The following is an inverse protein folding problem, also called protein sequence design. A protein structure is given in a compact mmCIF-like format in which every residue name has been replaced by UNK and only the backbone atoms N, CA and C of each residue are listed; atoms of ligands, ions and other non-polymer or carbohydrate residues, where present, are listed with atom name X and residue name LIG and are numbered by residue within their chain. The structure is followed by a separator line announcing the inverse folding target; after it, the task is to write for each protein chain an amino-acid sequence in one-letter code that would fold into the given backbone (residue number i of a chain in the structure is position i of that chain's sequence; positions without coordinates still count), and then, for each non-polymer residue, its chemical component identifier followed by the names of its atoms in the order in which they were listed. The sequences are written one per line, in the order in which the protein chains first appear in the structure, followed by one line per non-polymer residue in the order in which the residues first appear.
data_IF_705549989835
#
_entry.id   IF_705549989835
#
_cell.length_a   1.000
_cell.length_b   1.000
_cell.length_c   1.000
_cell.angle_alpha   90.00
_cell.angle_beta   90.00
_cell.angle_gamma   90.00
#
_symmetry.space_group_name_H-M   'P 1'
#
loop_
_entity.id
_entity.type
_entity.pdbx_description
1 polymer ?
#
# COMPACT_ATOMS: atom_id res chain seq x y z
N UNK A 1 -37.92 -2.77 1.02
CA UNK A 1 -37.18 -3.50 1.87
C UNK A 1 -36.25 -3.55 1.36
N UNK A 2 -35.05 -3.22 1.56
CA UNK A 2 -35.24 -2.43 3.26
C UNK A 2 -33.99 -0.93 2.69
N UNK A 3 -34.56 -0.04 3.42
CA UNK A 3 -33.35 0.76 4.11
C UNK A 3 -34.45 1.63 4.88
N UNK A 4 -33.50 1.32 6.54
CA UNK A 4 -33.81 1.50 7.83
C UNK A 4 -33.10 2.75 7.73
N UNK A 5 -33.26 3.82 7.79
CA UNK A 5 -32.21 5.13 7.44
C UNK A 5 -31.02 5.48 8.78
N UNK A 6 -31.44 4.81 9.39
CA UNK A 6 -30.38 4.78 11.03
C UNK A 6 -29.32 4.15 10.20
N UNK A 7 -29.02 2.78 9.45
CA UNK A 7 -27.54 2.43 9.19
C UNK A 7 -26.95 3.28 7.68
N UNK A 8 -27.58 4.26 7.28
CA UNK A 8 -27.19 4.43 5.80
C UNK A 8 -25.41 5.63 5.81
N UNK A 9 -25.59 6.15 6.71
CA UNK A 9 -24.23 6.60 7.41
C UNK A 9 -23.17 5.93 8.52
N UNK A 10 -23.52 4.82 9.23
CA UNK A 10 -22.63 4.22 9.47
C UNK A 10 -21.30 4.03 9.59
N UNK A 11 -21.03 3.81 7.92
CA UNK A 11 -19.91 2.95 7.65
C UNK A 11 -19.11 4.25 6.82
N UNK A 12 -19.40 5.60 7.01
CA UNK A 12 -19.25 6.97 6.86
C UNK A 12 -18.59 7.48 7.77
N UNK A 13 -19.10 7.68 8.61
CA UNK A 13 -18.81 7.69 10.36
C UNK A 13 -17.57 6.99 10.83
N UNK A 14 -17.95 5.89 10.98
CA UNK A 14 -16.77 5.13 11.11
C UNK A 14 -15.29 5.33 10.29
N UNK A 15 -15.11 5.69 9.18
CA UNK A 15 -14.30 6.19 8.40
C UNK A 15 -14.04 7.88 8.72
N UNK A 16 -14.96 8.61 9.19
CA UNK A 16 -14.59 9.68 9.20
C UNK A 16 -13.64 9.34 10.74
N UNK A 17 -14.78 9.23 10.98
CA UNK A 17 -13.87 8.81 13.06
C UNK A 17 -12.44 7.91 12.88
N UNK A 18 -12.28 7.14 12.23
CA UNK A 18 -10.94 6.89 12.07
C UNK A 18 -9.93 7.91 11.16
N UNK A 19 -10.37 8.31 10.36
CA UNK A 19 -9.31 9.64 10.19
C UNK A 19 -9.40 10.50 10.67
N UNK A 20 -10.54 10.95 11.48
CA UNK A 20 -10.21 12.27 12.34
C UNK A 20 -9.34 12.09 14.18
N UNK A 21 -9.52 10.73 14.21
CA UNK A 21 -8.74 9.98 15.53
C UNK A 21 -8.62 8.96 14.85
N UNK A 22 -7.25 8.78 14.03
CA UNK A 22 -6.32 7.87 14.47
C UNK A 22 -5.32 7.63 14.85
N UNK A 23 -5.50 6.31 14.98
CA UNK A 23 -3.98 5.71 16.21
C UNK A 23 -2.45 4.77 15.75
N UNK A 24 -1.77 5.82 17.05
CA UNK A 24 -0.39 4.71 16.87
C UNK A 24 -0.71 3.57 16.59
N UNK A 25 0.81 3.19 15.69
CA UNK A 25 0.71 1.31 15.53
C UNK A 25 2.14 1.31 16.60
N UNK A 26 0.96 0.56 18.24
CA UNK A 26 2.18 -0.16 18.54
C UNK A 26 3.12 -1.08 18.37
N UNK A 27 1.97 -2.22 17.57
CA UNK A 27 2.02 -3.91 17.48
C UNK A 27 3.28 -3.67 16.35
N UNK A 28 4.18 -4.14 16.53
CA UNK A 28 5.43 -4.46 15.74
C UNK A 28 5.83 -5.89 16.02
N UNK A 29 6.16 -6.78 15.11
CA UNK A 29 6.67 -8.13 15.36
C UNK A 29 7.99 -8.12 14.75
N UNK A 30 9.06 -8.21 15.11
CA UNK A 30 10.25 -8.44 14.90
C UNK A 30 10.57 -9.54 14.24
N UNK A 31 9.41 -10.86 13.79
CA UNK A 31 9.53 -11.75 13.42
C UNK A 31 8.74 -12.16 12.09
N UNK A 32 9.62 -11.71 11.19
CA UNK A 32 8.76 -11.74 9.95
C UNK A 32 8.16 -13.48 9.56
N UNK A 33 7.42 -13.55 9.29
CA UNK A 33 6.93 -15.00 8.32
C UNK A 33 7.06 -14.85 7.00
N UNK A 34 7.29 -14.11 6.41
CA UNK A 34 7.84 -13.65 4.87
C UNK A 34 9.00 -14.75 4.54
N UNK A 35 8.11 -16.00 3.46
CA UNK A 35 9.15 -16.61 2.95
C UNK A 35 9.42 -16.56 1.70
N UNK A 36 10.80 -16.18 1.39
CA UNK A 36 10.99 -16.07 -0.20
C UNK A 36 10.72 -17.42 -1.17
N UNK A 37 9.60 -16.89 -1.85
CA UNK A 37 8.76 -18.06 -3.06
C UNK A 37 9.43 -17.64 -4.34
N UNK A 38 9.70 -16.62 -5.01
CA UNK A 38 10.15 -16.50 -6.28
C UNK A 38 11.11 -15.45 -6.18
N UNK A 39 11.68 -15.39 -7.68
CA UNK A 39 12.00 -13.88 -8.28
C UNK A 39 11.69 -13.69 -9.58
N UNK A 40 10.67 -14.03 -10.18
CA UNK A 40 10.11 -14.31 -11.20
C UNK A 40 8.61 -14.02 -11.17
N UNK A 41 8.14 -12.56 -11.62
CA UNK A 41 6.76 -11.78 -11.93
C UNK A 41 6.11 -13.04 -12.72
N UNK A 42 6.16 -14.35 -13.72
CA UNK A 42 5.95 -15.10 -14.02
C UNK A 42 4.89 -16.10 -13.57
N UNK A 43 5.08 -16.21 -12.23
CA UNK A 43 4.33 -16.94 -11.16
C UNK A 43 3.64 -17.12 -10.43
N UNK A 44 3.34 -15.12 -10.28
CA UNK A 44 1.26 -14.63 -10.51
C UNK A 44 0.93 -14.52 -11.49
N UNK A 45 -0.42 -15.02 -11.06
CA UNK A 45 -1.33 -15.13 -11.97
C UNK A 45 -1.83 -13.74 -12.36
N UNK A 46 -1.18 -12.80 -12.71
CA UNK A 46 -1.13 -11.87 -13.15
C UNK A 46 -2.03 -11.53 -14.33
N UNK A 47 -3.25 -11.35 -14.23
CA UNK A 47 -4.39 -11.36 -16.00
C UNK A 47 -4.10 -9.99 -16.97
N UNK A 48 -4.76 -10.05 -17.87
CA UNK A 48 -4.70 -9.24 -18.85
C UNK A 48 -7.02 -8.96 -18.86
N UNK A 49 -7.12 -7.79 -17.96
CA UNK A 49 -8.49 -7.54 -18.04
C UNK A 49 -9.25 -7.58 -18.81
N UNK A 50 -8.94 -6.97 -19.59
CA UNK A 50 -10.08 -6.54 -20.92
C UNK A 50 -8.81 -6.67 -22.44
N UNK A 51 -9.61 -7.04 -23.41
CA UNK A 51 -8.86 -6.74 -24.65
C UNK A 51 -8.07 -5.63 -25.15
N UNK A 52 -8.22 -4.44 -25.07
CA UNK A 52 -6.97 -3.66 -25.22
C UNK A 52 -6.74 -2.99 -23.90
N UNK A 53 -6.46 -4.09 -23.16
CA UNK A 53 -5.00 -3.38 -22.01
C UNK A 53 -3.96 -3.61 -23.06
N UNK A 54 -3.10 -3.05 -22.53
CA UNK A 54 -1.28 -3.13 -22.97
C UNK A 54 -0.56 -4.19 -22.69
N UNK A 55 -1.35 -5.09 -21.60
CA UNK A 55 -0.83 -6.16 -21.17
C UNK A 55 -1.74 -6.90 -19.46
N UNK A 56 -0.88 -7.53 -18.99
CA UNK A 56 -1.52 -7.86 -18.01
C UNK A 56 -1.28 -7.37 -16.36
N UNK A 57 -2.03 -7.03 -15.73
CA UNK A 57 -2.36 -5.78 -14.83
C UNK A 57 -2.63 -6.31 -13.30
N UNK A 58 -1.71 -6.18 -12.43
CA UNK A 58 -2.25 -5.74 -11.03
C UNK A 58 -2.92 -4.67 -10.68
N UNK A 59 -4.42 -4.69 -10.12
CA UNK A 59 -5.78 -3.79 -10.39
C UNK A 59 -5.68 -2.90 -9.20
N UNK A 60 -5.28 -4.01 -7.68
CA UNK A 60 -5.33 -3.41 -6.54
C UNK A 60 -4.43 -3.54 -5.79
N UNK A 61 -3.22 -3.02 -6.17
CA UNK A 61 -1.82 -2.88 -5.17
C UNK A 61 -1.63 -2.45 -4.36
N UNK A 62 -1.41 -2.34 -2.96
CA UNK A 62 -1.10 -1.09 -2.03
C UNK A 62 0.42 -0.73 -2.17
N UNK A 63 1.05 0.00 -2.56
CA UNK A 63 2.23 0.61 -2.77
C UNK A 63 2.81 0.89 -0.99
N UNK A 64 3.64 0.63 -0.71
CA UNK A 64 4.52 1.32 0.44
C UNK A 64 5.98 2.07 0.26
N UNK A 65 6.12 3.21 0.27
CA UNK A 65 7.19 3.82 -0.06
C UNK A 65 7.75 4.76 1.29
N UNK A 66 8.72 5.07 1.55
CA UNK A 66 9.22 5.92 2.26
C UNK A 66 9.68 7.27 1.76
N UNK A 67 9.42 8.74 2.24
CA UNK A 67 9.74 9.31 2.08
C UNK A 67 11.51 9.82 2.53
N UNK A 68 12.49 10.03 2.15
CA UNK A 68 13.88 9.74 2.44
C UNK A 68 13.72 11.09 3.77
N UNK A 69 13.29 12.52 3.43
CA UNK A 69 13.63 13.79 3.75
C UNK A 69 13.19 13.41 5.36
N UNK A 70 11.53 13.58 4.60
CA UNK A 70 11.03 13.47 6.35
C UNK A 70 10.51 11.99 6.90
N UNK A 71 11.07 11.26 6.76
CA UNK A 71 11.06 10.02 7.23
C UNK A 71 10.08 9.01 7.44
N UNK A 72 8.91 9.92 6.67
CA UNK A 72 6.98 9.38 6.86
C UNK A 72 6.85 8.50 5.80
N UNK A 73 6.33 7.19 6.20
CA UNK A 73 6.31 6.20 5.17
C UNK A 73 4.51 6.48 4.09
N UNK A 74 4.30 6.51 3.49
CA UNK A 74 3.12 6.61 2.43
C UNK A 74 2.56 4.76 2.11
N UNK A 75 1.26 5.22 2.23
CA UNK A 75 0.38 3.80 1.86
C UNK A 75 -0.54 4.24 0.89
N UNK A 76 -0.30 3.72 -0.50
CA UNK A 76 -1.09 4.21 -1.89
C UNK A 76 -1.64 3.20 -2.67
N UNK A 77 -2.73 2.85 -3.39
CA UNK A 77 -3.06 2.07 -4.46
C UNK A 77 -2.88 2.06 -5.66
N UNK A 78 -2.50 1.25 -6.49
CA UNK A 78 -2.05 1.64 -7.63
C UNK A 78 -2.36 0.20 -8.39
N UNK A 79 -2.22 0.73 -9.58
CA UNK A 79 -2.27 -0.67 -11.13
C UNK A 79 -0.68 -0.94 -11.43
N UNK A 80 -0.41 -1.99 -11.55
CA UNK A 80 0.88 -2.30 -12.03
C UNK A 80 0.79 -3.00 -13.31
N UNK A 81 1.24 -2.59 -14.50
CA UNK A 81 2.21 -3.23 -15.63
C UNK A 81 2.43 -4.20 -15.73
N UNK A 82 2.84 -5.83 -15.37
CA UNK A 82 3.71 -6.29 -15.87
C UNK A 82 4.66 -6.31 -17.21
N UNK A 83 5.63 -5.66 -17.36
CA UNK A 83 6.44 -5.78 -18.54
C UNK A 83 6.86 -7.23 -19.23
N UNK A 84 7.43 -7.87 -17.89
CA UNK A 84 8.32 -9.10 -17.99
C UNK A 84 8.50 -9.89 -16.63
N UNK A 85 9.21 -10.51 -16.80
CA UNK A 85 9.97 -11.28 -14.97
C UNK A 85 10.58 -10.50 -14.32
N UNK A 86 10.40 -9.39 -14.13
CA UNK A 86 11.30 -8.48 -13.18
C UNK A 86 10.96 -7.12 -13.34
N UNK A 87 10.28 -6.88 -13.99
CA UNK A 87 9.60 -4.88 -14.52
C UNK A 87 8.31 -4.98 -14.57
N UNK A 88 8.00 -3.96 -13.54
CA UNK A 88 6.37 -3.56 -13.75
C UNK A 88 6.91 -2.35 -14.06
N UNK A 89 5.46 -1.52 -14.87
CA UNK A 89 5.40 0.07 -14.82
C UNK A 89 4.35 0.02 -13.89
N UNK A 90 4.52 1.54 -12.96
CA UNK A 90 3.61 2.08 -12.15
C UNK A 90 3.28 3.59 -12.45
N UNK A 91 1.96 4.06 -13.19
CA UNK A 91 1.68 5.51 -12.73
C UNK A 91 1.28 5.89 -11.75
N UNK A 92 2.31 7.30 -11.74
CA UNK A 92 2.21 8.06 -10.16
C UNK A 92 1.52 9.31 -10.70
N UNK A 93 0.97 9.66 -10.02
CA UNK A 93 0.47 11.37 -10.04
C UNK A 93 0.68 12.67 -9.73
N UNK A 94 1.22 13.63 -10.49
CA UNK A 94 2.19 14.25 -9.98
C UNK A 94 1.41 14.69 -8.70
N UNK A 95 2.46 15.15 -7.95
CA UNK A 95 1.90 15.83 -6.47
C UNK A 95 1.69 15.41 -5.52
N UNK A 96 0.95 13.85 -5.87
CA UNK A 96 0.84 12.69 -4.91
C UNK A 96 1.85 12.03 -3.95
N UNK A 97 1.52 11.71 -3.01
CA UNK A 97 2.76 11.48 -1.98
C UNK A 97 4.21 10.17 -2.75
N UNK A 98 3.16 9.59 -3.26
CA UNK A 98 4.48 8.46 -3.85
C UNK A 98 5.15 9.16 -4.78
N UNK A 99 4.56 10.08 -5.71
CA UNK A 99 5.50 10.92 -6.63
C UNK A 99 6.43 11.79 -6.25
N UNK A 100 6.12 12.25 -5.20
CA UNK A 100 7.13 13.26 -4.09
C UNK A 100 7.92 12.68 -3.37
N UNK A 101 7.61 11.69 -2.79
CA UNK A 101 8.84 10.03 -2.44
C UNK A 101 10.08 9.82 -3.58
N UNK A 102 9.41 9.81 -4.80
CA UNK A 102 10.00 9.63 -5.90
C UNK A 102 11.11 10.54 -6.76
N UNK A 103 10.38 11.55 -6.35
CA UNK A 103 11.06 13.14 -7.23
C UNK A 103 12.23 13.12 -5.85
N UNK A 104 11.46 12.80 -4.51
CA UNK A 104 12.94 13.32 -3.38
C UNK A 104 14.01 12.46 -3.43
N UNK A 105 14.02 10.90 -3.72
CA UNK A 105 14.92 9.88 -4.27
C UNK A 105 15.89 10.81 -5.08
N UNK A 106 14.66 10.62 -6.70
CA UNK A 106 15.20 10.85 -7.42
C UNK A 106 16.92 12.47 -7.49
N UNK A 107 16.00 13.26 -7.07
CA UNK A 107 16.75 14.54 -5.99
C UNK A 107 18.21 14.32 -5.64
N UNK A 108 18.07 13.22 -5.00
CA UNK A 108 19.48 12.44 -4.27
C UNK A 108 20.33 11.76 -4.97
N UNK A 109 20.00 11.07 -6.27
CA UNK A 109 20.28 10.49 -7.20
C UNK A 109 20.12 8.63 -6.84
N UNK A 110 19.26 8.36 -6.06
CA UNK A 110 19.00 6.94 -5.42
C UNK A 110 17.56 6.48 -6.04
N UNK A 111 17.44 5.16 -6.00
CA UNK A 111 16.15 4.45 -6.85
C UNK A 111 15.29 4.61 -5.10
N UNK A 112 13.84 4.61 -5.40
CA UNK A 112 12.95 4.82 -4.41
C UNK A 112 12.78 2.99 -4.53
N UNK A 113 13.27 2.87 -2.64
CA UNK A 113 12.72 1.53 -2.44
C UNK A 113 10.66 1.36 -2.26
N UNK A 114 10.19 0.60 -2.35
CA UNK A 114 8.95 -0.18 -2.55
C UNK A 114 8.95 -1.26 -2.32
N UNK A 115 7.62 -1.58 -1.11
CA UNK A 115 7.38 -3.06 -0.61
C UNK A 115 5.23 -2.61 -1.68
N UNK A 116 5.28 -4.12 -2.09
CA UNK A 116 3.88 -3.86 -2.83
C UNK A 116 3.17 -4.82 -1.91
N UNK A 117 2.49 -4.63 -1.42
CA UNK A 117 1.41 -5.70 -1.28
C UNK A 117 0.01 -6.18 -2.21
N UNK A 118 -0.29 -7.60 -2.06
CA UNK A 118 -1.62 -8.01 -2.44
C UNK A 118 -2.12 -9.26 -1.74
N UNK A 119 -3.42 -9.01 -1.48
CA UNK A 119 -4.21 -9.65 -0.61
C UNK A 119 -4.17 -8.47 0.84
N UNK A 120 -4.33 -7.71 1.78
CA UNK A 120 -4.54 -7.18 2.74
C UNK A 120 -5.91 -7.32 3.75
N UNK A 121 -5.90 -6.59 4.74
CA UNK A 121 -6.97 -6.70 5.26
C UNK A 121 -7.92 -5.27 4.73
N UNK A 122 -8.95 -5.64 4.24
CA UNK A 122 -10.01 -4.16 3.48
C UNK A 122 -9.82 -3.11 3.82
N UNK A 123 -9.81 -2.95 5.66
CA UNK A 123 -9.31 -1.78 5.97
C UNK A 123 -8.25 -1.07 5.86
N UNK A 124 -7.13 -1.19 5.33
CA UNK A 124 -5.64 -1.22 4.64
C UNK A 124 -6.06 -0.13 3.41
N UNK A 125 -7.06 -1.37 2.55
CA UNK A 125 -7.68 -0.92 1.55
C UNK A 125 -7.75 0.33 1.30
N UNK A 126 -9.21 0.63 2.24
CA UNK A 126 -10.06 1.61 2.19
C UNK A 126 -9.18 2.88 2.73
N UNK A 127 -8.51 2.74 4.11
CA UNK A 127 -7.16 3.37 4.04
C UNK A 127 -6.25 3.88 3.12
N UNK A 128 -5.98 3.10 2.25
CA UNK A 128 -5.09 3.67 0.97
C UNK A 128 -5.81 4.21 0.21
N UNK A 129 -6.72 4.27 -0.39
CA UNK A 129 -8.11 5.07 -0.79
C UNK A 129 -8.29 6.45 -0.40
N UNK A 130 -7.78 7.23 0.66
CA UNK A 130 -8.19 8.20 1.45
C UNK A 130 -6.72 8.95 1.17
N UNK A 131 -6.98 10.39 0.82
CA UNK A 131 -5.96 10.84 0.08
C UNK A 131 -5.65 11.96 1.56
N UNK A 132 -4.99 11.57 2.27
CA UNK A 132 -4.20 12.16 3.96
C UNK A 132 -3.67 13.12 3.52
N UNK A 133 -3.50 13.68 4.31
CA UNK A 133 -2.82 15.60 4.41
C UNK A 133 -1.20 14.81 4.20
N UNK A 134 -0.40 15.08 3.38
CA UNK A 134 1.13 15.09 3.47
C UNK A 134 1.93 14.83 4.70
N UNK A 135 2.25 13.56 5.25
CA UNK A 135 3.29 13.41 6.22
C UNK A 135 2.37 12.76 7.27
N UNK A 136 0.99 12.53 6.92
CA UNK A 136 -0.03 11.89 7.36
C UNK A 136 0.54 10.16 7.11
N UNK A 137 0.43 9.30 7.63
CA UNK A 137 0.39 7.49 7.67
C UNK A 137 -0.79 7.34 7.30
N UNK A 138 -1.58 6.45 6.22
CA UNK A 138 -2.57 5.51 6.20
C UNK A 138 -2.86 4.33 6.80
N UNK A 139 -1.67 4.08 7.59
CA UNK A 139 -1.42 2.74 8.35
C UNK A 139 -2.22 3.04 9.42
N UNK A 140 -2.20 4.22 10.51
CA UNK A 140 -2.99 4.54 11.48
C UNK A 140 -4.19 4.41 11.03
N UNK A 141 -4.86 5.44 10.15
CA UNK A 141 -6.59 5.23 9.77
C UNK A 141 -6.56 3.15 9.92
N UNK A 142 -5.72 2.86 8.92
CA UNK A 142 -6.00 1.67 8.95
C UNK A 142 -6.32 0.61 10.14
N UNK A 143 -5.36 1.06 11.16
CA UNK A 143 -5.30 0.72 12.71
C UNK A 143 -6.66 1.10 13.09
N UNK A 144 -6.86 2.36 12.90
CA UNK A 144 -8.09 2.74 13.81
C UNK A 144 -9.34 1.87 13.25
N UNK A 145 -9.61 1.50 11.95
CA UNK A 145 -10.72 0.87 11.43
C UNK A 145 -10.19 -0.54 11.69
N UNK A 146 -9.27 -1.16 11.89
CA UNK A 146 -9.42 -2.41 12.66
C UNK A 146 -9.35 -2.45 14.54
N UNK A 147 -9.52 -1.36 14.61
CA UNK A 147 -9.71 -1.59 16.15
C UNK A 147 -8.21 -1.28 17.25
N UNK A 148 -7.21 -1.28 16.21
CA UNK A 148 -6.06 -0.74 17.33
C UNK A 148 -5.41 -2.57 17.14
N UNK A 149 -5.61 -3.02 16.31
CA UNK A 149 -5.03 -4.49 16.24
C UNK A 149 -4.16 -4.77 14.72
N UNK A 150 -3.97 -3.88 14.48
CA UNK A 150 -2.79 -3.47 12.95
C UNK A 150 -1.54 -4.64 13.94
N UNK A 151 -1.16 -5.19 13.37
CA UNK A 151 0.76 -5.36 13.55
C UNK A 151 0.91 -5.40 12.14
N UNK A 152 2.25 -4.44 12.40
CA UNK A 152 3.44 -4.56 11.32
C UNK A 152 4.78 -4.85 11.82
N UNK A 153 5.31 -5.53 10.52
CA UNK A 153 6.85 -5.89 10.45
C UNK A 153 7.49 -5.60 9.60
N UNK A 154 8.90 -5.79 9.31
CA UNK A 154 9.87 -5.10 8.07
C UNK A 154 9.96 -5.88 7.15
N UNK A 155 9.32 -5.76 5.94
CA UNK A 155 9.97 -5.97 5.19
C UNK A 155 11.46 -6.25 4.93
N UNK A 156 11.56 -7.52 4.66
CA UNK A 156 12.65 -8.43 4.44
C UNK A 156 13.98 -7.71 3.72
N UNK A 157 13.89 -7.39 2.60
CA UNK A 157 14.15 -6.38 1.51
C UNK A 157 14.30 -5.19 1.50
N UNK A 158 13.34 -4.64 1.83
CA UNK A 158 13.13 -3.29 1.99
C UNK A 158 13.44 -2.04 3.20
N UNK A 159 13.54 -2.85 4.41
CA UNK A 159 13.29 -2.67 5.77
C UNK A 159 11.95 -2.17 5.88
N UNK A 160 11.07 -1.27 5.17
CA UNK A 160 9.90 -0.67 5.54
C UNK A 160 9.04 -1.25 6.09
N UNK A 161 8.13 -1.05 6.77
CA UNK A 161 6.86 -1.33 7.71
C UNK A 161 5.95 -1.84 7.11
N UNK A 162 5.76 -2.73 6.78
CA UNK A 162 4.52 -3.62 6.15
C UNK A 162 3.10 -4.32 7.22
N UNK A 163 2.29 -4.61 6.71
CA UNK A 163 1.45 -4.98 7.52
C UNK A 163 1.71 -6.84 7.61
N UNK A 164 1.49 -7.05 8.71
CA UNK A 164 2.22 -8.83 8.82
C UNK A 164 1.46 -9.51 8.30
N UNK A 165 -0.12 -9.64 7.96
CA UNK A 165 -0.84 -10.26 7.38
C UNK A 165 -1.50 -10.36 5.85
N UNK A 166 -0.61 -9.62 5.50
CA UNK A 166 -0.70 -9.61 3.77
C UNK A 166 -0.61 -11.27 3.51
N UNK A 167 -1.20 -11.44 2.16
CA UNK A 167 -1.05 -13.05 1.61
C UNK A 167 0.64 -12.58 0.27
N UNK A 168 0.74 -11.58 0.00
CA UNK A 168 2.07 -11.87 -1.16
C UNK A 168 2.63 -10.06 -0.71
N UNK A 169 3.61 -10.19 -0.74
CA UNK A 169 4.32 -9.34 -0.80
C UNK A 169 5.57 -9.13 -1.78
N UNK A 170 5.68 -8.27 -2.57
CA UNK A 170 6.32 -8.22 -3.74
C UNK A 170 7.30 -6.85 -3.18
N UNK A 171 9.18 -7.15 -3.64
CA UNK A 171 9.69 -5.63 -2.72
C UNK A 171 10.60 -5.56 -4.25
N UNK A 172 11.11 -4.51 -4.43
CA UNK A 172 11.24 -3.72 -5.57
C UNK A 172 11.91 -2.32 -5.46
N UNK A 173 12.35 -1.99 -6.46
CA UNK A 173 12.47 -0.32 -6.55
C UNK A 173 12.28 0.46 -7.70
N UNK A 174 12.22 1.55 -7.46
CA UNK A 174 11.09 2.40 -8.64
C UNK A 174 12.40 3.28 -8.97
N UNK A 175 12.70 3.19 -10.66
CA UNK A 175 13.76 3.59 -11.19
C UNK A 175 13.98 5.07 -11.59
#
# INVERSE_FOLDING_TARGET
MFSNSKNENLIQEKINDAIRNNSEIIKTDANNNWKKNSKDLLDLPIVTHFEKDSGAYITSSLVIAKDRDTGNQNLSTHRLLRLDSRRMVIRMVEGRHLHKCYTSAKEHGEDLPVSILIGAHPAISVAAAYQAPYGENELKIANSLMGNELTLTKSPGTGLYVPKNSEILLEGRIL
#
